data_IF_363345252242
#
_entry.id   IF_363345252242
#
_cell.length_a   1.000
_cell.length_b   1.000
_cell.length_c   1.000
_cell.angle_alpha   90.00
_cell.angle_beta   90.00
_cell.angle_gamma   90.00
#
_symmetry.space_group_name_H-M   'P 1'
#
loop_
_entity.id
_entity.type
_entity.pdbx_description
1 polymer ?
#
# COMPACT_ATOMS: atom_id res chain seq x y z
N UNK A 1 -14.50 -21.41 -7.41
CA UNK A 1 -13.36 -21.33 -6.96
C UNK A 1 -12.55 -22.30 -5.71
N UNK A 2 -12.59 -22.92 -5.21
CA UNK A 2 -12.98 -23.70 -4.00
C UNK A 2 -11.03 -23.22 -3.14
N UNK A 3 -11.22 -23.00 -1.84
CA UNK A 3 -10.27 -23.16 -1.17
C UNK A 3 -9.36 -21.80 -1.23
N UNK A 4 -9.16 -21.09 0.07
CA UNK A 4 -8.52 -20.10 0.35
C UNK A 4 -7.27 -19.15 -0.21
N UNK A 5 -6.28 -19.91 -0.70
CA UNK A 5 -5.36 -19.87 -1.35
C UNK A 5 -5.57 -19.60 -3.18
N UNK A 6 -6.32 -20.40 -3.43
CA UNK A 6 -7.43 -20.31 -4.45
C UNK A 6 -7.86 -18.52 -5.11
N UNK A 7 -8.36 -18.46 -3.92
CA UNK A 7 -9.38 -17.38 -3.97
C UNK A 7 -8.42 -15.99 -4.28
N UNK A 8 -7.32 -15.78 -3.24
CA UNK A 8 -6.48 -14.74 -2.60
C UNK A 8 -5.67 -14.49 -4.27
N UNK A 9 -4.97 -15.55 -4.73
CA UNK A 9 -4.49 -15.54 -6.06
C UNK A 9 -5.95 -15.37 -7.26
N UNK A 10 -6.87 -15.70 -7.45
CA UNK A 10 -8.11 -15.08 -8.01
C UNK A 10 -7.73 -13.85 -7.73
N UNK A 11 -8.24 -13.26 -6.54
CA UNK A 11 -8.73 -11.68 -6.00
C UNK A 11 -7.16 -11.08 -6.39
N UNK A 12 -6.11 -11.27 -6.43
CA UNK A 12 -4.96 -10.92 -6.78
C UNK A 12 -4.76 -10.74 -8.43
N UNK A 13 -4.88 -11.22 -9.54
CA UNK A 13 -5.46 -11.28 -11.06
C UNK A 13 -6.37 -10.70 -10.96
N UNK A 14 -7.64 -10.69 -10.56
CA UNK A 14 -8.67 -10.06 -10.48
C UNK A 14 -8.64 -8.00 -10.79
N UNK A 15 -7.88 -8.17 -9.54
CA UNK A 15 -7.13 -6.86 -9.05
C UNK A 15 -6.20 -6.22 -10.08
N UNK A 16 -5.31 -6.78 -10.61
CA UNK A 16 -4.35 -6.91 -11.47
C UNK A 16 -4.96 -6.57 -13.01
N UNK A 17 -6.13 -7.29 -13.15
CA UNK A 17 -7.13 -6.67 -14.36
C UNK A 17 -7.82 -5.57 -14.18
N UNK A 18 -7.94 -5.24 -12.96
CA UNK A 18 -9.08 -4.09 -12.94
C UNK A 18 -7.53 -2.95 -12.68
N UNK A 19 -6.59 -3.00 -12.49
CA UNK A 19 -5.88 -1.85 -12.73
C UNK A 19 -5.07 -1.83 -14.12
N UNK A 20 -5.36 -2.75 -14.76
CA UNK A 20 -4.73 -2.15 -16.35
C UNK A 20 -6.10 -1.46 -16.53
N UNK A 21 -7.25 -2.10 -16.28
CA UNK A 21 -8.37 -1.48 -17.05
C UNK A 21 -8.01 0.04 -17.06
N UNK A 22 -7.65 0.34 -15.53
CA UNK A 22 -7.68 1.77 -15.01
C UNK A 22 -6.75 2.88 -15.36
N UNK A 23 -5.12 1.84 -16.13
CA UNK A 23 -4.28 2.35 -16.35
C UNK A 23 -4.66 2.93 -18.11
N UNK A 24 -5.33 2.09 -18.44
CA UNK A 24 -6.16 2.47 -19.88
C UNK A 24 -7.22 3.31 -19.89
N UNK A 25 -7.96 3.18 -19.64
CA UNK A 25 -8.80 4.75 -18.97
C UNK A 25 -7.92 5.99 -18.89
N UNK A 26 -6.51 5.82 -17.55
CA UNK A 26 -6.07 6.75 -17.97
C UNK A 26 -5.50 7.39 -19.01
N UNK A 27 -5.05 6.48 -19.47
CA UNK A 27 -4.34 6.89 -20.51
C UNK A 27 -5.31 7.87 -22.07
N UNK A 28 -6.42 7.43 -21.73
CA UNK A 28 -7.15 7.75 -22.71
C UNK A 28 -7.69 9.51 -22.43
N UNK A 29 -7.85 9.03 -21.16
CA UNK A 29 -8.31 10.80 -20.57
C UNK A 29 -6.99 11.61 -20.53
N UNK A 30 -5.78 11.19 -20.47
CA UNK A 30 -4.63 11.92 -20.54
C UNK A 30 -4.37 12.46 -22.03
N UNK A 31 -4.60 11.79 -22.81
CA UNK A 31 -4.34 12.22 -24.70
C UNK A 31 -5.45 13.14 -24.66
N UNK A 32 -6.89 13.05 -23.62
CA UNK A 32 -7.61 14.21 -23.91
C UNK A 32 -7.47 15.59 -23.13
N UNK A 33 -6.91 15.50 -22.16
CA UNK A 33 -6.32 16.46 -21.70
C UNK A 33 -5.46 16.87 -22.62
N UNK A 34 -4.22 16.57 -22.53
CA UNK A 34 -3.12 17.18 -23.78
C UNK A 34 -3.61 17.84 -24.75
N UNK A 35 -4.64 17.18 -25.70
CA UNK A 35 -5.23 17.66 -26.53
C UNK A 35 -6.24 19.55 -26.13
N UNK A 36 -6.92 18.84 -24.67
CA UNK A 36 -7.11 20.27 -24.33
C UNK A 36 -5.88 21.55 -24.24
N UNK A 37 -4.92 21.14 -23.09
CA UNK A 37 -3.85 22.10 -23.46
C UNK A 37 -3.32 22.45 -24.49
N UNK A 38 -3.27 22.55 -25.50
CA UNK A 38 -2.94 22.37 -27.13
C UNK A 38 -3.49 23.48 -27.55
N UNK A 39 -5.08 23.46 -27.59
CA UNK A 39 -5.81 24.01 -28.00
C UNK A 39 -6.36 25.74 -26.66
N UNK A 40 -5.47 25.35 -25.57
CA UNK A 40 -5.65 26.32 -24.61
C UNK A 40 -7.44 26.01 -24.62
N UNK A 41 -8.30 24.96 -24.36
CA UNK A 41 -9.34 24.70 -23.94
C UNK A 41 -9.26 23.97 -21.92
N UNK A 42 -8.79 25.47 -21.45
CA UNK A 42 -8.21 25.54 -20.02
C UNK A 42 -9.65 24.58 -19.41
N UNK A 43 -10.85 25.22 -19.34
CA UNK A 43 -11.54 24.33 -18.32
C UNK A 43 -12.01 23.06 -18.78
N UNK A 44 -11.88 22.53 -19.45
CA UNK A 44 -11.95 21.10 -20.28
C UNK A 44 -10.47 20.58 -19.90
N UNK A 45 -9.33 21.08 -20.31
CA UNK A 45 -8.29 20.66 -19.40
C UNK A 45 -8.26 20.02 -17.77
N UNK A 46 -9.08 21.41 -17.21
CA UNK A 46 -9.05 21.16 -15.86
C UNK A 46 -10.33 19.67 -15.51
N UNK A 47 -10.83 19.91 -16.30
CA UNK A 47 -12.10 18.55 -15.97
C UNK A 47 -11.27 17.06 -16.38
N UNK A 48 -10.77 17.44 -17.55
CA UNK A 48 -10.05 16.07 -17.97
C UNK A 48 -8.43 15.61 -16.27
N UNK A 49 -7.98 16.55 -15.95
CA UNK A 49 -7.15 16.57 -14.99
C UNK A 49 -7.83 16.26 -13.55
N UNK A 50 -9.04 16.64 -13.31
CA UNK A 50 -9.65 15.92 -11.95
C UNK A 50 -10.28 14.46 -12.33
N UNK A 51 -10.33 14.22 -13.26
CA UNK A 51 -10.83 13.15 -14.10
C UNK A 51 -9.41 12.29 -13.84
N UNK A 52 -8.59 12.22 -14.30
CA UNK A 52 -7.28 11.89 -14.17
C UNK A 52 -6.43 11.11 -12.83
N UNK A 53 -6.62 12.32 -11.76
CA UNK A 53 -6.36 12.43 -10.50
C UNK A 53 -6.94 11.59 -9.88
N UNK A 54 -8.80 11.07 -9.97
CA UNK A 54 -9.22 10.46 -9.82
C UNK A 54 -9.20 8.59 -9.95
N UNK A 55 -8.62 8.63 -11.07
CA UNK A 55 -8.01 7.47 -11.83
C UNK A 55 -7.01 7.09 -11.22
N UNK A 56 -5.99 7.78 -11.10
CA UNK A 56 -5.09 7.46 -9.92
C UNK A 56 -5.06 6.84 -8.87
N UNK A 57 -5.87 7.77 -8.04
CA UNK A 57 -6.26 7.13 -6.73
C UNK A 57 -6.95 5.87 -6.41
N UNK A 58 -7.77 5.54 -7.52
CA UNK A 58 -7.98 4.05 -7.55
C UNK A 58 -7.05 3.01 -8.27
N UNK A 59 -5.87 3.45 -8.99
CA UNK A 59 -5.02 2.44 -9.17
C UNK A 59 -4.24 2.40 -8.34
N UNK A 60 -3.80 3.32 -7.25
CA UNK A 60 -3.08 3.46 -6.37
C UNK A 60 -3.60 2.69 -5.69
N UNK A 61 -4.81 2.54 -5.06
CA UNK A 61 -5.58 1.57 -4.32
C UNK A 61 -5.25 0.18 -4.53
N UNK A 62 -5.79 -0.17 -5.44
CA UNK A 62 -5.95 -1.43 -6.26
C UNK A 62 -4.23 -2.24 -5.93
N UNK A 63 -2.93 -1.43 -6.38
CA UNK A 63 -2.09 -1.30 -6.74
C UNK A 63 -1.33 -1.73 -4.42
N UNK A 64 -2.03 -1.08 -3.90
CA UNK A 64 -1.14 -1.25 -2.43
C UNK A 64 -2.25 -2.83 -1.51
N UNK A 65 -3.33 -2.64 -2.48
CA UNK A 65 -4.29 -4.26 -1.65
C UNK A 65 -3.33 -5.02 -2.48
N UNK A 66 -2.78 -5.24 -3.74
CA UNK A 66 -2.61 -6.35 -4.28
C UNK A 66 -0.83 -6.69 -3.95
N UNK A 67 -0.16 -5.71 -3.15
CA UNK A 67 0.95 -5.64 -2.52
C UNK A 67 1.35 -6.89 -2.08
N UNK A 68 2.60 -7.67 -2.73
CA UNK A 68 2.41 -9.15 -1.81
C UNK A 68 3.95 -9.03 -1.23
N UNK A 69 4.43 -8.62 -1.47
CA UNK A 69 6.52 -8.76 -1.16
C UNK A 69 6.96 -6.94 -1.42
N UNK A 70 8.12 -6.87 -0.99
CA UNK A 70 8.88 -5.58 -1.11
C UNK A 70 9.24 -4.89 -2.44
N UNK A 71 9.25 -5.70 -3.05
CA UNK A 71 9.38 -5.36 -4.64
C UNK A 71 7.99 -4.11 -5.26
N UNK A 72 7.27 -5.34 -4.73
CA UNK A 72 5.82 -4.32 -4.85
C UNK A 72 5.43 -2.73 -4.38
N UNK A 73 5.99 -2.43 -2.99
CA UNK A 73 6.10 -1.38 -2.48
C UNK A 73 7.24 -0.40 -3.78
N UNK A 74 8.63 -0.81 -4.35
CA UNK A 74 8.93 -0.32 -5.17
C UNK A 74 8.15 0.34 -6.12
N UNK A 75 7.45 -0.34 -6.84
CA UNK A 75 6.18 -0.26 -8.55
C UNK A 75 5.45 1.15 -7.43
N UNK A 76 4.87 0.88 -6.29
CA UNK A 76 3.94 2.25 -5.80
C UNK A 76 4.20 2.97 -5.23
N UNK A 77 6.01 3.24 -4.93
CA UNK A 77 6.78 3.96 -4.75
C UNK A 77 6.84 4.93 -5.92
N UNK A 78 7.33 3.96 -7.37
CA UNK A 78 7.61 4.93 -8.25
C UNK A 78 6.46 5.30 -8.90
N UNK A 79 5.23 4.47 -8.90
CA UNK A 79 3.84 5.09 -9.56
C UNK A 79 3.69 6.77 -8.81
N UNK A 80 3.80 6.56 -7.30
CA UNK A 80 3.71 7.95 -6.76
C UNK A 80 3.93 9.06 -7.18
N UNK A 81 6.36 8.76 -6.71
CA UNK A 81 7.08 9.66 -6.90
C UNK A 81 7.35 10.31 -8.28
N UNK A 82 7.09 9.68 -9.06
CA UNK A 82 7.77 9.44 -10.35
C UNK A 82 6.83 9.95 -11.68
N UNK A 83 5.77 8.94 -11.27
CA UNK A 83 4.90 9.03 -13.24
C UNK A 83 3.99 9.92 -12.20
N UNK A 84 3.21 10.12 -11.27
CA UNK A 84 2.35 11.37 -11.37
C UNK A 84 3.02 12.33 -10.83
N UNK A 85 3.64 12.54 -10.02
CA UNK A 85 4.37 13.57 -9.23
C UNK A 85 5.71 14.58 -10.54
N UNK A 86 6.59 13.37 -11.43
CA UNK A 86 7.10 14.29 -12.66
C UNK A 86 6.77 14.48 -13.73
N UNK A 87 6.07 13.88 -14.26
CA UNK A 87 5.18 13.73 -15.38
C UNK A 87 4.35 14.56 -15.64
N UNK A 88 3.12 14.83 -14.26
CA UNK A 88 2.35 15.29 -14.58
C UNK A 88 2.52 16.97 -13.60
N UNK A 89 3.01 17.18 -12.45
CA UNK A 89 3.16 18.46 -11.87
C UNK A 89 4.06 19.45 -12.41
N UNK A 90 5.37 19.04 -12.91
CA UNK A 90 6.04 19.67 -12.97
C UNK A 90 5.87 20.05 -14.95
N UNK A 91 5.78 19.49 -15.54
CA UNK A 91 5.18 20.05 -16.99
C UNK A 91 3.52 20.42 -17.36
N UNK A 92 2.79 20.32 -16.56
CA UNK A 92 1.73 21.19 -17.28
C UNK A 92 0.65 21.95 -15.94
N UNK A 93 1.44 21.44 -14.75
CA UNK A 93 0.45 22.42 -13.83
C UNK A 93 0.17 23.97 -14.09
N UNK A 94 1.75 24.02 -14.20
CA UNK A 94 2.10 26.06 -14.02
C UNK A 94 1.45 26.44 -15.23
N UNK A 95 1.28 25.95 -16.69
CA UNK A 95 0.72 26.08 -17.61
C UNK A 95 -0.48 26.09 -17.77
N UNK A 96 -1.15 25.46 -16.86
CA UNK A 96 -2.85 24.95 -17.20
C UNK A 96 -3.07 26.39 -15.99
N UNK A 97 -2.63 26.49 -14.68
CA UNK A 97 -2.75 27.57 -13.77
C UNK A 97 -2.53 29.32 -14.46
N UNK A 98 -1.12 29.33 -15.08
CA UNK A 98 -1.45 30.16 -15.86
C UNK A 98 -2.74 30.54 -17.46
N UNK A 99 -3.10 29.63 -17.35
CA UNK A 99 -4.26 29.72 -18.31
C UNK A 99 -5.39 29.69 -17.72
N UNK A 100 -5.71 29.38 -16.85
CA UNK A 100 -6.77 29.25 -15.90
C UNK A 100 -6.82 30.76 -15.31
N UNK A 101 -5.88 31.28 -14.86
CA UNK A 101 -5.41 32.60 -13.84
C UNK A 101 -5.82 32.29 -12.32
N UNK A 102 -5.49 31.24 -12.34
CA UNK A 102 -6.31 30.66 -10.67
C UNK A 102 -5.08 29.03 -10.32
N UNK A 103 -4.82 28.60 -9.02
CA UNK A 103 -4.28 28.22 -9.04
C UNK A 103 -4.79 26.56 -8.63
N UNK A 104 -4.99 25.22 -8.97
CA UNK A 104 -5.27 24.24 -9.03
C UNK A 104 -5.90 23.76 -7.76
N UNK A 105 -7.36 23.51 -7.82
CA UNK A 105 -8.10 22.92 -7.01
C UNK A 105 -7.52 21.86 -6.19
N UNK A 106 -7.62 21.29 -5.07
CA UNK A 106 -7.19 20.08 -4.16
C UNK A 106 -7.84 18.77 -4.89
N UNK A 107 -9.25 19.29 -5.39
CA UNK A 107 -9.33 17.45 -5.94
C UNK A 107 -8.96 17.31 -7.75
N UNK A 108 -7.84 18.43 -8.18
CA UNK A 108 -6.95 18.20 -9.65
C UNK A 108 -6.29 17.21 -9.23
N UNK A 109 -5.48 16.95 -7.83
CA UNK A 109 -4.38 16.18 -7.03
C UNK A 109 -5.08 14.36 -6.81
N UNK A 110 -4.73 13.90 -7.11
CA UNK A 110 -4.86 12.18 -6.00
C UNK A 110 -4.75 13.10 -4.54
N UNK A 111 -5.76 11.87 -3.97
CA UNK A 111 -5.73 11.97 -2.30
C UNK A 111 -4.39 10.91 -1.90
N UNK A 112 -4.22 10.93 -1.12
CA UNK A 112 -3.13 10.12 -0.92
C UNK A 112 -3.83 9.19 1.07
N UNK A 113 -5.07 9.56 0.77
CA UNK A 113 -5.65 8.82 1.94
C UNK A 113 -6.35 7.39 0.97
N UNK A 114 -6.06 6.01 1.75
CA UNK A 114 -7.01 4.76 1.17
C UNK A 114 -8.12 5.10 1.96
N UNK A 115 -9.36 4.82 1.06
CA UNK A 115 -10.29 4.59 1.00
C UNK A 115 -11.26 2.99 1.10
N UNK A 116 -10.30 2.16 1.02
CA UNK A 116 -10.88 1.01 1.25
C UNK A 116 -10.90 0.34 2.62
N UNK A 117 -11.01 -1.17 2.15
CA UNK A 117 -11.42 -2.13 3.97
C UNK A 117 -9.62 -1.50 4.40
N UNK A 118 -9.74 -1.39 6.08
CA UNK A 118 -8.60 -1.51 6.82
C UNK A 118 -7.88 -3.08 7.17
N UNK A 119 -6.60 -3.12 6.79
CA UNK A 119 -5.87 -4.47 6.95
C UNK A 119 -4.30 -4.21 7.78
N UNK A 120 -3.75 -4.87 8.05
CA UNK A 120 -3.01 -5.26 8.18
C UNK A 120 -1.99 -6.14 7.38
N UNK A 121 -0.83 -6.42 7.09
CA UNK A 121 -0.36 -7.22 6.10
C UNK A 121 1.58 -6.87 6.31
N UNK A 122 1.93 -8.33 6.52
CA UNK A 122 3.84 -8.20 6.89
C UNK A 122 4.24 -8.57 5.17
N UNK A 123 4.61 -7.85 4.25
CA UNK A 123 5.23 -8.23 3.25
C UNK A 123 6.40 -9.18 3.17
N UNK A 124 6.44 -9.83 2.62
CA UNK A 124 7.53 -11.26 2.51
C UNK A 124 7.73 -12.24 4.49
N UNK A 125 6.91 -12.35 4.86
CA UNK A 125 7.15 -12.66 6.01
C UNK A 125 8.03 -13.89 6.16
N UNK A 126 9.49 -13.87 7.04
CA UNK A 126 10.11 -15.01 7.48
C UNK A 126 9.87 -16.01 8.41
N UNK A 127 9.89 -17.29 8.22
CA UNK A 127 9.49 -17.57 9.43
C UNK A 127 10.77 -18.44 9.75
N UNK A 128 11.85 -17.97 9.60
CA UNK A 128 13.32 -18.62 10.05
C UNK A 128 14.47 -17.42 9.81
N UNK A 129 15.31 -17.45 11.06
CA UNK A 129 16.09 -16.25 11.31
C UNK A 129 17.53 -17.00 11.92
N UNK A 130 18.83 -16.52 11.49
CA UNK A 130 19.80 -17.15 12.18
C UNK A 130 19.89 -16.69 13.73
N UNK A 131 20.76 -17.78 14.60
CA UNK A 131 21.31 -17.46 15.91
C UNK A 131 21.99 -16.34 15.95
N UNK A 132 21.10 -15.46 16.83
CA UNK A 132 21.75 -13.94 17.14
C UNK A 132 21.01 -13.02 16.02
N UNK A 133 20.37 -13.27 14.89
CA UNK A 133 19.52 -12.17 13.82
C UNK A 133 18.40 -11.60 14.56
N UNK A 134 18.37 -10.59 14.49
CA UNK A 134 17.26 -9.66 14.56
C UNK A 134 16.14 -9.97 13.09
N UNK A 135 15.09 -9.82 13.45
CA UNK A 135 14.07 -9.87 12.58
C UNK A 135 13.42 -8.58 12.16
N UNK A 136 14.08 -7.82 10.84
CA UNK A 136 12.86 -6.36 10.79
C UNK A 136 12.32 -6.99 9.41
N UNK A 137 10.96 -6.27 9.81
CA UNK A 137 9.24 -6.37 8.98
C UNK A 137 9.39 -5.32 8.05
N UNK A 138 8.97 -5.31 7.10
CA UNK A 138 7.78 -3.94 6.34
C UNK A 138 6.41 -4.36 6.76
N UNK A 139 5.45 -3.30 7.08
CA UNK A 139 4.02 -3.71 7.47
C UNK A 139 3.46 -2.80 6.95
N UNK A 140 2.74 -3.27 5.87
CA UNK A 140 1.60 -2.55 5.10
C UNK A 140 0.55 -2.07 6.10
N UNK A 141 0.15 -1.27 6.98
CA UNK A 141 -1.11 -0.79 7.91
C UNK A 141 -1.95 0.34 7.26
N UNK A 142 -3.09 -0.34 6.56
CA UNK A 142 -3.93 0.56 5.87
C UNK A 142 -5.13 0.93 6.51
N UNK A 143 -5.32 2.37 6.91
CA UNK A 143 -6.92 2.82 7.74
C UNK A 143 -6.85 2.43 9.07
N UNK A 144 -5.55 2.33 9.06
CA UNK A 144 -5.44 1.62 11.16
C UNK A 144 -4.49 2.86 11.39
N UNK A 145 -4.91 3.16 12.91
CA UNK A 145 -3.94 3.96 13.68
C UNK A 145 -3.28 2.95 14.55
N UNK A 146 -1.51 3.54 14.84
CA UNK A 146 -1.23 2.92 15.64
C UNK A 146 -0.85 1.58 15.95
N UNK A 147 -0.56 0.84 14.71
CA UNK A 147 -0.27 -0.77 14.95
C UNK A 147 0.68 -1.02 15.64
N UNK A 148 0.50 -1.84 16.18
CA UNK A 148 1.92 -2.80 17.73
C UNK A 148 1.50 -4.21 17.09
N UNK A 149 3.00 -4.48 16.97
CA UNK A 149 3.52 -5.86 17.22
C UNK A 149 3.73 -6.49 18.54
N UNK A 150 3.40 -7.58 19.08
CA UNK A 150 3.21 -8.11 19.53
C UNK A 150 4.48 -9.49 19.75
N UNK A 151 5.39 -9.60 20.35
CA UNK A 151 5.93 -10.93 19.91
C UNK A 151 6.32 -11.67 21.41
N UNK A 152 6.65 -12.77 21.56
CA UNK A 152 6.83 -13.92 22.82
C UNK A 152 7.50 -14.65 22.36
N UNK A 153 8.57 -15.56 22.97
CA UNK A 153 8.99 -16.99 23.13
C UNK A 153 8.19 -17.83 23.01
N UNK A 154 8.11 -18.80 22.30
CA UNK A 154 7.35 -19.46 21.94
C UNK A 154 6.62 -20.87 23.06
N UNK A 155 5.48 -21.05 23.37
CA UNK A 155 5.20 -21.29 24.81
C UNK A 155 5.07 -20.34 26.03
N UNK A 156 5.73 -19.27 26.04
CA UNK A 156 5.50 -18.29 27.20
C UNK A 156 4.41 -17.63 26.65
N UNK A 157 3.59 -16.95 28.00
CA UNK A 157 2.13 -16.51 27.88
C UNK A 157 2.25 -14.88 27.97
N UNK A 158 3.76 -14.37 28.51
CA UNK A 158 3.58 -12.78 28.33
C UNK A 158 4.77 -12.25 27.10
N UNK A 159 3.80 -11.44 26.27
CA UNK A 159 3.59 -10.90 25.39
C UNK A 159 4.47 -9.55 25.79
N UNK A 160 5.89 -9.38 24.99
CA UNK A 160 6.18 -7.83 24.75
C UNK A 160 5.78 -7.09 23.40
N UNK A 161 5.93 -6.12 23.35
CA UNK A 161 5.86 -4.84 22.85
C UNK A 161 6.82 -4.28 21.79
N UNK A 162 6.16 -3.43 20.74
CA UNK A 162 7.00 -2.68 20.04
C UNK A 162 6.27 -2.36 19.08
N UNK A 163 6.29 -0.93 18.95
CA UNK A 163 5.73 0.14 18.04
C UNK A 163 6.17 0.02 16.83
N UNK A 164 5.33 0.00 15.81
CA UNK A 164 5.71 0.43 14.39
C UNK A 164 6.21 1.83 13.89
N UNK A 165 7.71 2.02 12.92
CA UNK A 165 7.50 3.23 13.32
C UNK A 165 7.33 3.56 11.51
N UNK A 166 6.19 4.66 11.35
CA UNK A 166 6.14 4.64 9.70
C UNK A 166 7.14 5.42 8.71
N UNK A 167 7.17 4.55 7.47
CA UNK A 167 8.47 5.15 6.97
C UNK A 167 8.06 5.95 5.84
N UNK A 168 6.37 5.95 5.26
CA UNK A 168 6.18 6.16 4.54
C UNK A 168 4.46 6.16 4.16
N UNK A 169 3.73 6.74 3.61
CA UNK A 169 2.13 6.81 3.36
C UNK A 169 1.94 5.63 4.34
N UNK A 170 1.42 4.57 4.24
CA UNK A 170 0.85 3.67 4.94
C UNK A 170 1.86 2.46 5.37
N UNK A 171 3.02 2.33 4.89
CA UNK A 171 4.23 1.36 5.22
C UNK A 171 4.76 1.87 6.28
N UNK A 172 5.27 0.55 7.46
CA UNK A 172 5.48 0.85 8.80
C UNK A 172 6.68 -0.32 8.37
N UNK A 173 7.91 -0.36 10.10
CA UNK A 173 8.80 -0.74 9.56
C UNK A 173 9.13 -1.13 11.35
N UNK A 174 9.29 -1.97 11.90
CA UNK A 174 9.31 -2.92 12.93
C UNK A 174 10.41 -3.71 13.33
N UNK A 175 11.65 -4.08 14.15
CA UNK A 175 12.36 -4.85 14.22
C UNK A 175 12.76 -5.59 15.74
N UNK A 176 12.21 -7.48 15.56
CA UNK A 176 12.17 -7.80 16.87
C UNK A 176 13.83 -8.07 16.81
N UNK A 177 14.20 -7.73 18.65
CA UNK A 177 15.51 -8.00 18.78
C UNK A 177 15.72 -9.73 18.48
N UNK A 178 16.84 -9.96 18.16
CA UNK A 178 17.38 -11.46 18.52
C UNK A 178 16.94 -12.06 19.36
N UNK A 179 16.71 -12.85 19.21
CA UNK A 179 15.83 -13.78 20.39
C UNK A 179 16.71 -14.95 20.52
N UNK A 180 16.76 -15.93 21.81
CA UNK A 180 17.62 -17.14 21.76
C UNK A 180 17.08 -18.83 21.86
N UNK A 181 15.70 -18.36 21.18
CA UNK A 181 14.46 -19.38 20.96
C UNK A 181 13.46 -19.41 20.29
N UNK A 182 13.01 -20.06 19.58
CA UNK A 182 11.91 -20.11 18.37
C UNK A 182 10.78 -18.67 19.19
N UNK A 183 10.23 -18.26 18.28
CA UNK A 183 9.14 -17.21 18.67
C UNK A 183 7.79 -16.99 17.89
N UNK A 184 7.20 -16.38 18.40
CA UNK A 184 6.11 -15.89 17.64
C UNK A 184 5.38 -14.57 17.96
N UNK A 185 4.76 -13.94 16.79
CA UNK A 185 4.80 -12.46 16.72
C UNK A 185 3.21 -12.57 16.11
N UNK A 186 2.32 -11.21 16.42
CA UNK A 186 1.22 -10.87 15.48
C UNK A 186 1.30 -8.91 15.78
N UNK A 187 0.48 -8.78 15.09
CA UNK A 187 0.06 -7.22 14.57
C UNK A 187 -0.86 -7.00 14.95
N UNK A 188 -1.46 -5.70 15.55
CA UNK A 188 -2.92 -5.50 15.83
C UNK A 188 -2.64 -4.01 15.63
N UNK A 189 -4.42 -3.69 15.19
CA UNK A 189 -4.53 -2.02 15.72
C UNK A 189 -6.27 -2.28 15.96
N UNK A 190 -6.47 -1.87 17.07
CA UNK A 190 -8.24 -2.06 16.88
C UNK A 190 -8.41 -3.42 17.02
N UNK A 191 -9.21 -3.68 15.98
CA UNK A 191 -9.90 -4.66 15.74
C UNK A 191 -9.42 -5.44 14.76
N UNK A 192 -8.26 -4.99 14.10
CA UNK A 192 -7.35 -5.49 12.32
C UNK A 192 -6.20 -5.81 13.63
N UNK A 193 -5.92 -7.32 12.81
CA UNK A 193 -5.19 -8.22 13.45
C UNK A 193 -4.75 -8.82 11.68
N UNK A 194 -2.88 -9.16 12.10
CA UNK A 194 -2.55 -10.22 11.24
C UNK A 194 -1.50 -10.45 11.82
N UNK A 195 -1.60 -11.87 11.69
CA UNK A 195 -1.79 -12.60 10.77
C UNK A 195 -3.72 -13.00 10.78
N UNK A 196 -4.74 -12.91 9.81
CA UNK A 196 -5.88 -13.19 9.98
C UNK A 196 -5.94 -14.75 9.61
N UNK A 197 -6.90 -15.18 10.02
CA UNK A 197 -7.36 -16.77 10.52
C UNK A 197 -8.58 -16.82 9.86
N UNK A 198 -8.86 -17.40 8.58
CA UNK A 198 -10.25 -17.16 8.32
C UNK A 198 -11.25 -18.31 8.23
N UNK A 199 -10.12 -19.43 9.48
CA UNK A 199 -11.17 -20.66 9.52
C UNK A 199 -11.09 -21.10 10.86
N UNK A 200 -10.18 -20.32 11.67
CA UNK A 200 -9.95 -20.71 12.98
C UNK A 200 -10.14 -19.06 14.17
N UNK A 201 -11.46 -19.68 14.86
CA UNK A 201 -11.91 -18.58 15.98
C UNK A 201 -10.47 -18.48 16.92
N UNK A 202 -9.45 -19.16 17.21
CA UNK A 202 -8.46 -18.77 17.30
C UNK A 202 -7.27 -17.97 17.22
N UNK A 203 -6.62 -17.44 17.73
CA UNK A 203 -5.34 -16.36 17.78
C UNK A 203 -4.55 -17.20 16.41
N UNK A 204 -4.19 -16.27 15.23
CA UNK A 204 -2.97 -16.78 14.60
C UNK A 204 -1.71 -16.25 15.15
N UNK A 205 -0.79 -16.55 15.31
CA UNK A 205 0.52 -16.28 15.26
C UNK A 205 1.61 -16.23 13.80
N UNK A 206 2.48 -15.82 13.72
CA UNK A 206 3.46 -15.97 13.04
C UNK A 206 4.90 -16.33 13.66
N UNK A 207 4.87 -18.08 13.34
CA UNK A 207 5.68 -18.45 13.99
C UNK A 207 7.28 -18.10 13.18
N UNK A 208 8.40 -18.34 14.12
CA UNK A 208 10.14 -18.03 13.86
C UNK A 208 10.52 -18.41 14.43
N UNK A 209 11.23 -19.87 13.66
CA UNK A 209 12.47 -20.77 13.89
C UNK A 209 13.65 -20.21 14.06
N UNK A 210 14.47 -20.24 15.04
CA UNK A 210 15.85 -19.81 14.95
C UNK A 210 16.54 -20.95 14.66
N UNK A 211 17.66 -20.76 13.80
CA UNK A 211 18.98 -22.04 13.07
C UNK A 211 20.09 -21.51 13.75
N UNK A 212 20.54 -22.94 14.15
CA UNK A 212 21.86 -22.39 14.54
C UNK A 212 22.23 -23.10 13.67
#
# INVERSE_FOLDING_TARGET
IVGEGNLERFDYWLKSWQALKLKGQYGCVRYQFENAMEKNEWTDALNYRKTMAKLWEQIMELEVEKATNVSDLGDIMNLEVVNWKQLMINKHDEVLEAGLGYSLPGDAYPSQDYKGKSFIKVLAPRTQVNEGESLRLKVLAIAVDNPVLKYRTFGEEKWSKLNLKNIGRSVYEVTIPAQESDFEYFIESGDVKYPVSVNNPEPTFNTVIIKG
#
